data_IF_352938950322
#
_entry.id   IF_352938950322
#
_cell.length_a   1.000
_cell.length_b   1.000
_cell.length_c   1.000
_cell.angle_alpha   90.00
_cell.angle_beta   90.00
_cell.angle_gamma   90.00
#
_symmetry.space_group_name_H-M   'P 1'
#
loop_
_entity.id
_entity.type
_entity.pdbx_description
1 polymer ?
#
# COMPACT_ATOMS: atom_id res chain seq x y z
N UNK A 1 -15.17 -17.53 -7.80
CA UNK A 1 -13.55 -17.82 -7.50
C UNK A 1 -13.54 -15.90 -7.76
N UNK A 2 -12.88 -15.36 -6.73
CA UNK A 2 -13.32 -14.01 -6.48
C UNK A 2 -12.11 -13.26 -7.32
N UNK A 3 -13.33 -12.72 -8.36
CA UNK A 3 -12.47 -11.55 -9.35
C UNK A 3 -11.71 -10.30 -8.78
N UNK A 4 -10.46 -10.25 -8.80
CA UNK A 4 -9.08 -9.18 -8.53
C UNK A 4 -9.95 -8.03 -9.99
N UNK A 5 -11.16 -7.09 -10.03
CA UNK A 5 -10.53 -6.20 -10.99
C UNK A 5 -9.56 -4.93 -9.88
N UNK A 6 -8.44 -5.60 -10.13
CA UNK A 6 -7.81 -4.37 -10.01
C UNK A 6 -7.53 -4.45 -11.76
N UNK A 7 -7.88 -3.43 -12.39
CA UNK A 7 -7.16 -3.11 -13.40
C UNK A 7 -5.68 -2.34 -13.75
N UNK A 8 -4.78 -3.09 -13.36
CA UNK A 8 -3.73 -2.60 -13.85
C UNK A 8 -3.16 -3.67 -14.78
N UNK A 9 -3.14 -3.06 -15.74
CA UNK A 9 -3.38 -3.54 -17.49
C UNK A 9 -1.37 -3.88 -17.87
N UNK A 10 -1.62 -5.17 -18.23
CA UNK A 10 -0.10 -5.80 -18.87
C UNK A 10 0.54 -4.45 -19.50
N UNK A 11 1.32 -3.78 -19.04
CA UNK A 11 2.54 -2.78 -19.56
C UNK A 11 3.74 -3.06 -18.45
N UNK A 12 4.54 -3.73 -18.82
CA UNK A 12 5.74 -3.61 -17.57
C UNK A 12 6.25 -1.98 -17.17
N UNK A 13 5.61 -1.67 -15.89
CA UNK A 13 6.19 0.10 -15.63
C UNK A 13 7.21 0.21 -15.30
N UNK A 14 7.36 0.90 -15.73
CA UNK A 14 9.07 1.98 -15.61
C UNK A 14 8.61 1.65 -13.77
N UNK A 15 9.76 1.78 -12.82
CA UNK A 15 9.21 1.34 -11.68
C UNK A 15 9.09 2.88 -10.90
N UNK A 16 8.07 3.23 -10.76
CA UNK A 16 7.50 4.59 -10.19
C UNK A 16 8.05 4.44 -8.45
N UNK A 17 7.88 5.59 -8.25
CA UNK A 17 8.46 6.33 -7.04
C UNK A 17 7.44 5.44 -5.91
N UNK A 18 8.17 4.53 -4.50
CA UNK A 18 7.14 3.94 -3.68
C UNK A 18 6.80 2.79 -4.15
N UNK A 19 7.46 1.97 -5.36
CA UNK A 19 7.03 1.14 -5.82
C UNK A 19 6.95 -0.38 -5.23
N UNK A 20 8.04 -0.68 -4.19
CA UNK A 20 8.77 -0.92 -3.06
C UNK A 20 7.43 -1.37 -2.02
N UNK A 21 7.35 -0.50 -1.69
CA UNK A 21 6.34 -0.43 -0.39
C UNK A 21 5.13 -0.75 -0.85
N UNK A 22 4.48 -0.13 -1.98
CA UNK A 22 3.12 -0.59 -2.77
C UNK A 22 2.78 -2.34 -2.98
N UNK A 23 4.01 -2.76 -3.15
CA UNK A 23 4.05 -4.09 -3.42
C UNK A 23 3.68 -4.83 -2.49
N UNK A 24 4.59 -3.95 -1.21
CA UNK A 24 4.89 -5.50 0.38
C UNK A 24 3.48 -4.67 1.32
N UNK A 25 2.87 -3.36 1.09
CA UNK A 25 1.33 -3.20 1.33
C UNK A 25 0.48 -4.14 0.64
N UNK A 26 -0.02 -4.21 -0.55
CA UNK A 26 -0.40 -5.03 -1.31
C UNK A 26 -0.47 -6.52 -0.90
N UNK A 27 0.88 -7.25 -0.65
CA UNK A 27 0.85 -8.27 -0.57
C UNK A 27 0.02 -8.47 1.12
N UNK A 28 0.68 -7.86 1.68
CA UNK A 28 0.03 -7.57 3.58
C UNK A 28 -0.83 -7.53 3.72
N UNK A 29 -2.58 -6.66 2.65
CA UNK A 29 -3.74 -6.72 2.73
C UNK A 29 -4.43 -8.05 2.50
N UNK A 30 -3.61 -8.72 1.16
CA UNK A 30 -4.19 -9.92 1.08
C UNK A 30 -4.23 -11.07 1.76
N UNK A 31 -3.06 -11.02 2.92
CA UNK A 31 -3.07 -12.07 3.61
C UNK A 31 -3.65 -11.59 4.77
N UNK A 32 -4.38 -10.82 5.01
CA UNK A 32 -5.42 -9.53 5.96
C UNK A 32 -6.60 -10.43 6.28
N UNK A 33 -6.96 -10.47 7.68
CA UNK A 33 -8.22 -11.13 7.59
C UNK A 33 -8.90 -10.00 7.25
N UNK A 34 -9.00 -9.04 7.00
CA UNK A 34 -10.27 -8.35 6.06
C UNK A 34 -10.30 -8.57 4.67
N UNK A 35 -9.19 -9.10 3.97
CA UNK A 35 -9.10 -9.55 2.45
C UNK A 35 -9.76 -10.94 2.60
N UNK A 36 -9.24 -11.69 3.53
CA UNK A 36 -9.96 -13.53 3.77
C UNK A 36 -10.56 -13.58 4.25
N UNK A 37 -11.36 -12.72 5.55
CA UNK A 37 -12.64 -13.53 6.12
C UNK A 37 -13.41 -12.31 5.62
N UNK A 38 -13.29 -10.92 5.57
CA UNK A 38 -14.78 -10.13 5.27
C UNK A 38 -14.90 -10.08 3.52
N UNK A 39 -14.33 -10.83 2.73
CA UNK A 39 -14.33 -10.37 1.24
C UNK A 39 -14.07 -8.54 0.53
N UNK A 40 -13.10 -7.98 1.83
CA UNK A 40 -13.39 -6.63 1.60
C UNK A 40 -12.06 -6.47 0.13
N UNK A 41 -12.66 -5.16 -0.34
CA UNK A 41 -10.92 -5.14 -1.31
C UNK A 41 -10.03 -4.30 -0.61
N UNK A 42 -8.86 -4.73 -0.95
CA UNK A 42 -7.95 -4.33 -0.24
C UNK A 42 -8.12 -2.53 -0.11
N UNK A 43 -8.26 -1.70 -0.84
CA UNK A 43 -8.61 -0.14 -0.96
C UNK A 43 -9.76 0.16 0.22
N UNK A 44 -11.24 -0.92 1.00
CA UNK A 44 -11.66 -0.48 1.70
C UNK A 44 -11.24 -1.09 2.92
N UNK A 45 -10.54 -1.91 2.66
CA UNK A 45 -9.58 -2.20 3.93
C UNK A 45 -8.61 -0.92 4.53
N UNK A 46 -7.96 -0.30 3.78
CA UNK A 46 -7.47 1.14 3.86
C UNK A 46 -8.08 2.18 4.03
N UNK A 47 -9.48 2.02 3.95
CA UNK A 47 -10.00 3.33 4.42
C UNK A 47 -11.27 3.29 5.69
N UNK A 48 -11.43 2.11 5.91
CA UNK A 48 -11.72 2.03 7.77
C UNK A 48 -10.02 2.19 7.97
N UNK A 49 -10.10 3.63 8.84
CA UNK A 49 -8.85 3.92 10.09
C UNK A 49 -9.42 2.74 10.96
N UNK A 50 -8.29 2.33 11.17
CA UNK A 50 -8.55 1.20 12.43
C UNK A 50 -9.82 0.00 12.29
N UNK A 51 -9.73 -0.75 11.24
CA UNK A 51 -10.41 -1.93 11.48
C UNK A 51 -9.37 -2.82 12.09
N UNK A 52 -9.79 -3.64 13.02
CA UNK A 52 -9.41 -4.79 13.92
C UNK A 52 -8.86 -5.92 12.81
N UNK A 53 -10.01 -6.10 11.97
CA UNK A 53 -9.22 -7.36 10.83
C UNK A 53 -8.34 -6.90 10.10
N UNK A 54 -7.65 -5.81 9.91
CA UNK A 54 -5.76 -5.78 9.53
C UNK A 54 -5.08 -5.12 10.56
N UNK A 55 -3.81 -6.13 10.31
CA UNK A 55 -2.96 -6.08 11.50
C UNK A 55 -2.02 -4.77 11.25
N UNK A 56 -1.49 -4.92 12.36
CA UNK A 56 -0.40 -3.65 13.09
C UNK A 56 0.98 -3.53 11.69
N UNK A 57 1.57 -4.76 11.23
CA UNK A 57 1.94 -4.37 10.75
C UNK A 57 1.75 -3.86 9.05
N UNK A 58 0.65 -4.15 8.34
CA UNK A 58 0.13 -3.45 7.69
C UNK A 58 -0.13 -2.17 7.45
N UNK A 59 -0.61 -1.62 8.84
CA UNK A 59 -0.59 -0.23 8.72
C UNK A 59 0.78 0.41 8.93
N UNK A 60 1.92 -0.13 9.09
CA UNK A 60 3.03 0.57 9.73
C UNK A 60 3.38 0.75 8.21
N UNK A 61 3.25 -0.73 7.22
CA UNK A 61 3.60 -0.42 5.58
C UNK A 61 3.13 0.99 5.07
N UNK A 62 1.20 0.78 5.33
CA UNK A 62 0.53 2.02 4.72
C UNK A 62 1.07 3.36 5.38
N UNK A 63 1.60 3.49 5.89
CA UNK A 63 2.52 4.61 7.04
C UNK A 63 3.78 5.10 6.07
N UNK A 64 4.21 3.95 5.77
CA UNK A 64 5.68 4.32 5.44
C UNK A 64 5.26 4.35 3.76
N UNK A 65 4.03 4.15 3.19
CA UNK A 65 3.92 4.06 1.83
C UNK A 65 3.41 5.39 1.60
N UNK A 66 2.34 6.47 2.56
CA UNK A 66 2.33 7.92 2.88
C UNK A 66 3.50 8.13 2.90
N UNK A 67 4.74 8.24 3.73
CA UNK A 67 5.67 8.74 3.86
C UNK A 67 6.25 9.17 2.29
N UNK A 68 6.58 8.07 2.03
CA UNK A 68 7.21 7.99 0.59
C UNK A 68 6.27 8.52 -0.22
N UNK A 69 5.39 8.24 -0.58
CA UNK A 69 4.40 9.71 -1.09
C UNK A 69 4.62 11.01 -1.46
N UNK A 70 4.58 11.44 0.41
CA UNK A 70 5.01 12.85 0.57
C UNK A 70 5.93 13.03 0.49
N UNK A 71 7.07 12.21 0.82
CA UNK A 71 8.42 13.09 0.54
C UNK A 71 9.07 13.25 -0.99
N UNK A 72 8.01 12.69 -2.06
CA UNK A 72 7.87 12.92 -3.50
C UNK A 72 7.98 14.30 -3.87
N UNK A 73 6.95 14.97 -3.22
CA UNK A 73 6.93 16.48 -3.25
C UNK A 73 7.27 16.98 -2.28
N UNK A 74 7.45 16.48 -0.94
CA UNK A 74 8.57 17.63 -0.26
C UNK A 74 9.72 18.40 -0.70
N UNK A 75 9.87 19.63 -1.12
CA UNK A 75 11.16 19.79 -1.36
C UNK A 75 12.39 20.26 -0.47
N UNK A 76 12.05 19.57 0.88
CA UNK A 76 13.10 19.39 2.04
C UNK A 76 13.97 17.82 1.58
N UNK A 77 12.85 17.22 1.29
CA UNK A 77 13.35 15.34 1.02
C UNK A 77 14.44 15.55 0.04
N UNK A 78 14.73 16.40 -1.41
CA UNK A 78 15.34 16.49 -1.74
C UNK A 78 16.85 16.30 -1.41
N UNK A 79 17.06 17.10 0.03
CA UNK A 79 18.98 17.04 0.73
C UNK A 79 18.77 15.82 1.42
N UNK A 80 17.74 15.28 2.08
CA UNK A 80 17.96 14.43 2.62
C UNK A 80 17.87 12.84 2.42
N UNK A 81 17.05 12.68 1.65
CA UNK A 81 16.79 11.08 0.48
C UNK A 81 15.72 10.78 0.59
N UNK A 82 14.51 10.11 -0.13
CA UNK A 82 13.63 10.02 -0.26
C UNK A 82 13.39 8.91 1.14
N UNK A 83 11.93 9.16 2.31
CA UNK A 83 11.84 7.90 2.62
C UNK A 83 11.50 6.57 2.55
N UNK A 84 11.59 5.35 2.71
CA UNK A 84 11.27 4.15 2.68
C UNK A 84 11.22 3.45 1.20
N UNK A 85 12.26 3.47 0.66
CA UNK A 85 13.09 2.96 -1.04
C UNK A 85 12.94 1.99 -0.44
#
# INVERSE_FOLDING_TARGET
MFNLEGKEGEKKPRKRACDGLRTRLKECLILSDCVQKDDKTPKECLNLKNDPSVPHECLLLRNAFYDCKRSIIDMRARFRGRKGD
#
